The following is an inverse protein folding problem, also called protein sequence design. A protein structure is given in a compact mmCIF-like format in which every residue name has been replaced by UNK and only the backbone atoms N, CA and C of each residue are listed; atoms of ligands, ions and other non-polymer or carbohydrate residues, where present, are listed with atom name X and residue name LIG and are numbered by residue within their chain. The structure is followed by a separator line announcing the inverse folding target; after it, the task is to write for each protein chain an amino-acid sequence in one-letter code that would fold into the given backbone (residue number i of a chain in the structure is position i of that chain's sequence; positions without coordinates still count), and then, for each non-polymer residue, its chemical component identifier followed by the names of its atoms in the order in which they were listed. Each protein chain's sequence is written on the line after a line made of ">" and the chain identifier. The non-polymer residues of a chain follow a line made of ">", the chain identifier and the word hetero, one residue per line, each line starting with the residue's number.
data_IF_786321908130
#
_entry.id   IF_786321908130
#
_cell.length_a   1.000
_cell.length_b   1.000
_cell.length_c   1.000
_cell.angle_alpha   90.00
_cell.angle_beta   90.00
_cell.angle_gamma   90.00
#
_symmetry.space_group_name_H-M   'P 1'
#
loop_
_entity.id
_entity.type
_entity.pdbx_description
1 polymer ?
#
# COMPACT_ATOMS: atom_id res chain seq x y z
N UNK A 1 -30.51 -13.77 9.69
CA UNK A 1 -31.82 -12.74 10.52
C UNK A 1 -32.68 -12.46 9.42
N UNK A 2 -33.19 -13.48 8.63
CA UNK A 2 -33.82 -13.40 7.60
C UNK A 2 -35.40 -14.49 7.75
N UNK A 3 -35.34 -15.60 8.78
CA UNK A 3 -36.51 -16.09 8.95
C UNK A 3 -37.92 -15.64 9.55
N UNK A 4 -37.63 -14.31 9.49
CA UNK A 4 -38.99 -13.69 10.67
C UNK A 4 -39.90 -13.04 9.44
N UNK A 5 -38.88 -12.31 8.73
CA UNK A 5 -40.03 -11.42 7.39
C UNK A 5 -40.95 -12.61 6.69
N UNK A 6 -40.76 -13.67 5.71
CA UNK A 6 -41.64 -14.26 5.49
C UNK A 6 -41.98 -14.85 5.95
N UNK A 7 -41.97 -14.93 7.65
CA UNK A 7 -43.38 -15.80 8.13
C UNK A 7 -44.52 -13.97 8.83
N UNK A 8 -44.13 -13.17 9.06
CA UNK A 8 -44.98 -11.74 9.04
C UNK A 8 -45.61 -11.67 7.25
N UNK A 9 -44.92 -11.73 6.26
CA UNK A 9 -45.94 -11.65 4.99
C UNK A 9 -46.89 -12.54 4.98
N UNK A 10 -46.38 -13.75 5.25
CA UNK A 10 -47.37 -14.57 5.25
C UNK A 10 -48.82 -14.51 6.13
N UNK A 11 -48.29 -14.22 7.65
CA UNK A 11 -49.08 -13.78 8.80
C UNK A 11 -50.30 -12.84 8.18
N UNK A 12 -50.01 -11.83 7.66
CA UNK A 12 -50.27 -10.51 7.05
C UNK A 12 -51.29 -11.45 5.85
N UNK A 13 -51.25 -12.07 5.03
CA UNK A 13 -51.98 -12.43 4.18
C UNK A 13 -53.18 -13.91 4.13
N UNK A 14 -52.83 -14.08 5.43
CA UNK A 14 -53.75 -15.31 6.43
C UNK A 14 -54.80 -14.63 7.33
N UNK A 15 -54.10 -12.88 7.63
CA UNK A 15 -55.12 -12.34 8.40
C UNK A 15 -56.22 -11.52 7.13
N UNK A 16 -55.60 -10.99 5.92
CA UNK A 16 -56.53 -10.76 5.21
C UNK A 16 -57.68 -11.43 4.71
N UNK A 17 -57.44 -12.84 4.49
CA UNK A 17 -57.92 -13.23 4.29
C UNK A 17 -59.28 -14.19 5.20
N UNK A 18 -58.97 -13.84 6.17
CA UNK A 18 -59.82 -13.87 7.78
C UNK A 18 -60.45 -12.85 7.72
N UNK A 19 -60.45 -11.79 7.24
CA UNK A 19 -61.17 -10.51 7.52
C UNK A 19 -62.44 -10.50 6.15
N UNK A 20 -61.81 -10.93 4.97
CA UNK A 20 -62.44 -11.32 3.91
C UNK A 20 -63.33 -12.29 3.96
N UNK A 21 -63.11 -13.43 4.55
CA UNK A 21 -64.05 -14.55 4.73
C UNK A 21 -65.43 -14.08 6.14
N UNK A 22 -64.83 -13.71 6.68
CA UNK A 22 -65.73 -12.51 8.38
C UNK A 22 -66.43 -11.38 7.81
N UNK A 23 -66.27 -10.76 6.50
CA UNK A 23 -66.94 -9.89 5.98
C UNK A 23 -67.98 -9.80 4.63
N UNK A 24 -68.06 -11.14 4.12
CA UNK A 24 -68.64 -11.46 2.90
C UNK A 24 -70.13 -12.22 3.69
N UNK A 25 -70.65 -11.78 4.28
CA UNK A 25 -72.19 -12.16 4.70
C UNK A 25 -73.14 -12.71 3.91
N UNK A 26 -72.78 -14.06 3.83
CA UNK A 26 -73.42 -14.59 2.89
C UNK A 26 -73.91 -15.98 3.08
N UNK A 27 -75.33 -16.20 2.94
CA UNK A 27 -75.42 -17.98 2.65
C UNK A 27 -74.94 -18.60 1.43
N UNK A 28 -73.82 -18.87 1.19
CA UNK A 28 -73.43 -19.22 0.13
C UNK A 28 -72.88 -20.74 0.68
N UNK A 29 -73.61 -21.82 0.03
CA UNK A 29 -72.92 -23.02 0.25
C UNK A 29 -72.16 -22.93 -1.09
N UNK A 30 -71.01 -22.96 -0.92
CA UNK A 30 -70.61 -23.10 -2.86
C UNK A 30 -70.55 -24.48 -3.00
N UNK A 31 -70.30 -24.91 -4.60
CA UNK A 31 -70.27 -26.03 -5.05
C UNK A 31 -68.85 -25.82 -4.81
N UNK A 32 -68.30 -27.07 -4.47
CA UNK A 32 -66.93 -28.22 -4.58
C UNK A 32 -65.92 -26.80 -5.59
N UNK A 33 -66.52 -26.99 -6.76
CA UNK A 33 -65.72 -26.50 -7.89
C UNK A 33 -65.28 -24.72 -7.83
N UNK A 34 -66.58 -23.76 -6.65
CA UNK A 34 -66.36 -22.78 -6.72
C UNK A 34 -65.42 -22.62 -5.37
N UNK A 35 -66.22 -23.53 -4.44
CA UNK A 35 -64.56 -23.50 -3.27
C UNK A 35 -62.91 -23.88 -3.60
N UNK A 36 -62.62 -24.44 -4.45
CA UNK A 36 -61.60 -25.32 -5.08
C UNK A 36 -61.12 -23.51 -5.89
N UNK A 37 -61.94 -23.36 -6.84
CA UNK A 37 -61.69 -22.08 -7.42
C UNK A 37 -61.36 -20.99 -6.44
N UNK A 38 -61.39 -20.71 -5.65
CA UNK A 38 -61.50 -19.23 -4.80
C UNK A 38 -60.04 -19.92 -3.83
N UNK A 39 -59.56 -21.11 -3.52
CA UNK A 39 -58.23 -21.61 -2.61
C UNK A 39 -57.40 -21.60 -3.60
N UNK A 40 -57.20 -21.70 -5.09
CA UNK A 40 -56.68 -21.80 -6.15
C UNK A 40 -56.22 -20.36 -6.15
N UNK A 41 -57.10 -19.69 -6.67
CA UNK A 41 -56.85 -18.25 -6.66
C UNK A 41 -55.85 -17.63 -5.61
N UNK A 42 -56.39 -17.96 -4.26
CA UNK A 42 -55.84 -17.69 -3.33
C UNK A 42 -53.97 -17.83 -3.36
N UNK A 43 -54.15 -19.19 -3.50
CA UNK A 43 -52.81 -19.96 -3.57
C UNK A 43 -51.47 -19.32 -4.53
N UNK A 44 -52.46 -18.88 -6.07
CA UNK A 44 -51.56 -18.20 -6.83
C UNK A 44 -51.27 -16.63 -6.53
N UNK A 45 -52.57 -15.66 -6.03
CA UNK A 45 -51.74 -14.54 -5.34
C UNK A 45 -50.75 -14.53 -4.54
N UNK A 46 -50.86 -15.55 -3.65
CA UNK A 46 -49.89 -15.39 -2.65
C UNK A 46 -48.39 -16.44 -2.97
N UNK A 47 -48.16 -17.21 -4.03
CA UNK A 47 -47.52 -17.91 -4.36
C UNK A 47 -46.37 -16.41 -5.58
N UNK A 48 -47.54 -15.54 -6.21
CA UNK A 48 -46.87 -14.45 -6.85
C UNK A 48 -46.16 -13.69 -5.85
N UNK A 49 -46.73 -13.17 -4.75
CA UNK A 49 -46.20 -12.25 -3.82
C UNK A 49 -44.87 -12.94 -2.81
N UNK A 50 -44.76 -14.12 -2.57
CA UNK A 50 -43.97 -14.70 -1.93
C UNK A 50 -42.68 -15.24 -3.05
N UNK A 51 -42.89 -15.56 -4.26
CA UNK A 51 -41.31 -15.08 -5.57
C UNK A 51 -40.84 -13.79 -5.95
N UNK A 52 -41.84 -12.81 -6.02
CA UNK A 52 -41.46 -11.66 -5.84
C UNK A 52 -40.75 -10.83 -4.89
N UNK A 53 -41.26 -11.66 -3.23
CA UNK A 53 -40.02 -10.98 -2.61
C UNK A 53 -39.02 -11.79 -2.54
N UNK A 54 -38.67 -12.79 -2.61
CA UNK A 54 -37.70 -13.66 -3.08
C UNK A 54 -36.78 -12.69 -4.51
N UNK A 55 -37.30 -12.51 -5.37
CA UNK A 55 -36.41 -11.82 -6.67
C UNK A 55 -35.97 -10.52 -6.05
N UNK A 56 -37.02 -9.79 -5.49
CA UNK A 56 -36.47 -8.47 -4.46
C UNK A 56 -35.22 -8.57 -3.47
N UNK A 57 -35.17 -9.31 -2.38
CA UNK A 57 -34.31 -9.40 -1.50
C UNK A 57 -32.95 -10.29 -2.54
N UNK A 58 -33.25 -11.14 -3.41
CA UNK A 58 -32.13 -11.64 -3.92
C UNK A 58 -31.28 -10.49 -4.85
N UNK A 59 -32.23 -9.59 -5.72
CA UNK A 59 -31.50 -8.59 -6.18
C UNK A 59 -30.93 -7.36 -5.42
N UNK A 60 -31.72 -7.06 -3.84
CA UNK A 60 -30.83 -6.44 -2.99
C UNK A 60 -29.23 -6.84 -2.70
N UNK A 61 -29.93 -7.95 -2.39
CA UNK A 61 -28.23 -8.75 -1.79
C UNK A 61 -27.57 -8.89 -3.00
N UNK A 62 -27.50 -9.20 -4.06
CA UNK A 62 -26.65 -8.97 -5.31
C UNK A 62 -25.69 -7.39 -5.41
N UNK A 63 -27.02 -6.29 -5.44
CA UNK A 63 -26.72 -4.79 -5.47
C UNK A 63 -25.48 -4.63 -3.97
N UNK A 64 -26.08 -5.00 -2.67
CA UNK A 64 -24.68 -4.97 -2.05
C UNK A 64 -23.59 -6.06 -1.94
N UNK A 65 -23.76 -6.91 -2.44
CA UNK A 65 -22.74 -7.60 -2.82
C UNK A 65 -21.60 -7.19 -3.43
N UNK A 66 -21.87 -6.44 -4.82
CA UNK A 66 -20.93 -5.65 -6.18
C UNK A 66 -20.28 -4.34 -5.45
N UNK A 67 -21.07 -3.94 -4.80
CA UNK A 67 -20.86 -2.88 -3.62
C UNK A 67 -19.45 -2.70 -2.61
N UNK A 68 -19.73 -3.96 -1.82
CA UNK A 68 -19.02 -4.57 -1.38
C UNK A 68 -17.60 -5.04 -2.07
N UNK A 69 -17.75 -5.99 -3.33
CA UNK A 69 -16.86 -6.12 -3.99
C UNK A 69 -15.89 -5.00 -4.13
N UNK A 70 -16.79 -3.90 -5.43
CA UNK A 70 -15.92 -2.85 -5.48
C UNK A 70 -15.19 -2.09 -4.37
N UNK A 71 -15.92 -2.01 -3.24
CA UNK A 71 -15.14 -1.32 -1.83
C UNK A 71 -14.00 -2.25 -1.92
N UNK A 72 -14.05 -3.04 -1.59
CA UNK A 72 -12.70 -4.23 -1.77
C UNK A 72 -11.59 -4.08 -2.54
N UNK A 73 -11.68 -3.92 -3.54
CA UNK A 73 -11.07 -3.78 -4.66
C UNK A 73 -10.57 -2.49 -4.44
N UNK A 74 -10.94 -0.99 -4.26
CA UNK A 74 -10.70 0.35 -3.53
C UNK A 74 -9.49 0.21 -2.82
N UNK A 75 -10.14 -0.88 -1.80
CA UNK A 75 -9.12 -0.57 -0.36
C UNK A 75 -7.77 -1.57 -1.03
N UNK A 76 -8.14 -2.50 -1.73
CA UNK A 76 -7.00 -3.53 -2.13
C UNK A 76 -5.91 -2.53 -2.79
N UNK A 77 -6.42 -1.68 -3.70
CA UNK A 77 -5.25 -0.44 -4.31
C UNK A 77 -4.74 0.71 -3.54
N UNK A 78 -5.95 1.09 -3.06
CA UNK A 78 -5.34 2.00 -2.05
C UNK A 78 -4.56 1.37 -1.04
N UNK A 79 -4.33 0.21 -0.15
CA UNK A 79 -3.45 -0.47 0.92
C UNK A 79 -2.38 -0.58 0.03
N UNK A 80 -1.91 -0.76 -1.53
CA UNK A 80 -0.65 -1.34 -2.37
C UNK A 80 -0.75 0.20 -2.40
N UNK A 81 -1.39 1.59 -3.04
CA UNK A 81 -0.31 2.63 -2.64
C UNK A 81 0.00 3.06 -1.85
N UNK A 82 -0.28 3.27 -0.52
CA UNK A 82 0.17 3.69 1.00
C UNK A 82 1.12 2.76 1.34
N UNK A 83 1.27 1.44 1.27
CA UNK A 83 2.73 0.61 1.31
C UNK A 83 3.43 0.85 0.06
N UNK A 84 3.37 1.30 -0.91
CA UNK A 84 4.38 1.80 -1.65
C UNK A 84 5.18 3.48 -1.22
N UNK A 85 3.89 3.85 -1.25
CA UNK A 85 4.12 5.46 -0.33
C UNK A 85 5.16 5.36 0.92
N UNK A 86 4.90 4.35 1.78
CA UNK A 86 5.36 4.33 3.38
C UNK A 86 6.88 4.32 3.12
N UNK A 87 7.09 2.95 2.03
CA UNK A 87 8.28 2.44 1.61
C UNK A 87 9.45 3.35 1.20
N UNK A 88 8.42 4.02 0.14
CA UNK A 88 8.91 5.16 -0.45
C UNK A 88 9.75 6.51 0.72
N UNK A 89 8.99 6.99 1.39
CA UNK A 89 9.02 7.71 2.39
C UNK A 89 10.31 7.11 3.45
N UNK A 90 10.18 6.12 3.86
CA UNK A 90 11.33 5.50 4.38
C UNK A 90 12.72 5.09 3.97
N UNK A 91 12.77 5.46 2.88
CA UNK A 91 13.84 4.84 2.32
C UNK A 91 14.72 6.56 2.43
N UNK A 92 13.43 7.77 1.99
CA UNK A 92 13.88 9.17 1.74
C UNK A 92 14.37 9.02 2.87
N UNK A 93 13.72 8.71 4.27
CA UNK A 93 14.24 9.19 6.06
C UNK A 93 15.12 8.59 6.16
N UNK A 94 15.75 7.49 6.04
CA UNK A 94 17.21 6.86 5.97
C UNK A 94 18.15 7.42 5.66
N UNK A 95 18.05 7.76 3.76
CA UNK A 95 18.62 8.54 2.84
C UNK A 95 19.02 9.90 4.04
N UNK A 96 18.16 10.58 4.72
CA UNK A 96 18.36 12.04 5.00
C UNK A 96 19.01 11.93 6.35
N UNK A 97 18.92 10.56 6.78
CA UNK A 97 19.59 10.70 7.88
C UNK A 97 21.11 10.37 8.54
N UNK A 98 21.02 9.63 7.43
CA UNK A 98 22.80 8.98 6.83
C UNK A 98 23.48 10.20 6.50
N UNK A 99 22.68 10.83 5.44
CA UNK A 99 23.68 11.54 5.33
C UNK A 99 23.81 13.16 5.81
N UNK A 100 22.92 13.57 6.76
CA UNK A 100 23.23 14.13 7.61
C UNK A 100 23.75 13.73 8.97
N UNK A 101 24.30 12.66 9.15
CA UNK A 101 25.17 11.91 10.35
C UNK A 101 26.54 12.27 9.26
N UNK A 102 26.79 11.89 8.11
CA UNK A 102 28.15 12.20 7.37
C UNK A 102 28.31 13.71 7.52
N UNK A 103 27.92 14.32 6.98
CA UNK A 103 27.88 15.95 7.09
C UNK A 103 28.66 16.11 8.78
N UNK A 104 27.96 15.71 9.56
CA UNK A 104 28.29 16.38 11.00
C UNK A 104 29.68 15.67 10.95
N UNK A 105 29.43 14.51 10.77
CA UNK A 105 31.11 13.67 11.40
C UNK A 105 32.21 14.28 10.11
N UNK A 106 31.95 14.76 8.66
CA UNK A 106 32.96 15.26 8.06
C UNK A 106 33.85 15.78 7.76
N UNK A 107 34.36 16.56 9.42
CA UNK A 107 35.58 17.35 10.04
C UNK A 107 36.23 16.71 10.84
N UNK A 108 35.53 15.13 11.22
CA UNK A 108 36.18 14.77 12.48
C UNK A 108 36.54 13.37 12.15
N UNK A 109 35.70 12.74 11.83
CA UNK A 109 35.62 11.28 11.22
C UNK A 109 35.10 11.30 9.81
N UNK A 110 36.81 11.35 9.18
CA UNK A 110 35.99 11.27 7.60
C UNK A 110 35.76 9.98 6.93
N UNK A 111 36.19 8.94 7.57
CA UNK A 111 36.18 7.76 7.03
C UNK A 111 34.32 7.42 7.13
N UNK A 112 34.34 7.29 8.42
CA UNK A 112 32.75 7.12 8.69
C UNK A 112 31.71 8.22 8.36
N UNK A 113 31.91 8.98 8.03
CA UNK A 113 31.69 10.48 7.01
C UNK A 113 31.04 9.71 5.81
N UNK A 114 32.47 9.19 5.07
CA UNK A 114 32.41 8.77 3.85
C UNK A 114 31.41 7.18 4.02
N UNK A 115 31.02 6.65 4.79
CA UNK A 115 30.10 5.06 4.51
C UNK A 115 28.77 5.83 5.17
N UNK A 116 29.05 6.61 5.95
CA UNK A 116 27.68 7.52 5.96
C UNK A 116 26.61 7.92 4.53
N UNK A 117 27.20 8.79 4.26
CA UNK A 117 27.46 9.15 3.00
C UNK A 117 27.29 8.18 2.08
N UNK A 118 27.78 6.90 1.93
CA UNK A 118 27.84 5.79 0.93
C UNK A 118 26.16 4.87 1.44
N UNK A 119 25.76 4.97 2.39
CA UNK A 119 24.74 4.27 2.85
C UNK A 119 23.49 5.54 2.28
N UNK A 120 24.03 7.06 2.59
CA UNK A 120 22.82 7.79 2.12
C UNK A 120 22.30 7.67 0.41
N UNK A 121 23.35 7.60 -0.23
CA UNK A 121 23.64 7.80 -1.96
C UNK A 121 22.50 6.25 -2.00
N UNK A 122 22.86 5.04 -1.61
CA UNK A 122 22.14 3.87 -1.75
C UNK A 122 21.00 3.78 -1.06
N UNK A 123 20.52 4.47 0.17
CA UNK A 123 18.89 4.53 0.04
C UNK A 123 18.55 5.28 -0.71
N UNK A 124 19.11 6.40 -1.33
CA UNK A 124 18.05 7.47 -2.40
C UNK A 124 18.50 7.01 -3.70
N UNK A 125 19.13 6.46 -3.72
CA UNK A 125 19.00 5.36 -5.49
C UNK A 125 17.78 4.54 -5.17
N UNK A 126 17.84 4.10 -4.22
CA UNK A 126 16.45 2.79 -4.38
C UNK A 126 15.03 3.34 -4.10
N UNK A 127 14.60 5.21 -3.37
CA UNK A 127 14.05 5.70 -3.55
C UNK A 127 13.79 6.22 -5.36
N UNK A 128 14.77 6.16 -5.89
CA UNK A 128 14.55 6.46 -7.15
C UNK A 128 13.94 8.35 -7.46
N UNK A 129 15.49 8.83 -6.42
CA UNK A 129 15.17 10.38 -6.64
C UNK A 129 16.36 11.16 -7.33
N UNK A 130 16.55 11.55 -8.50
CA UNK A 130 17.42 11.88 -9.17
C UNK A 130 17.78 13.49 -8.00
N UNK A 131 17.56 14.16 -7.97
CA UNK A 131 17.46 15.64 -7.21
C UNK A 131 18.27 15.51 -5.48
N UNK A 132 17.97 14.93 -5.08
CA UNK A 132 18.61 13.52 -4.11
C UNK A 132 19.94 13.09 -4.23
N UNK A 133 19.55 11.94 -5.01
CA UNK A 133 21.06 11.28 -5.26
C UNK A 133 22.12 12.40 -5.80
N UNK A 134 21.77 13.46 -6.80
CA UNK A 134 22.60 14.11 -7.65
C UNK A 134 23.46 14.67 -5.82
N UNK A 135 22.80 15.46 -4.71
CA UNK A 135 23.09 16.04 -4.21
C UNK A 135 23.56 15.30 -3.61
N UNK A 136 23.74 14.57 -2.91
CA UNK A 136 24.63 13.36 -1.90
C UNK A 136 25.79 12.94 -2.30
N UNK A 137 25.84 12.68 -3.98
CA UNK A 137 26.87 12.30 -4.66
C UNK A 137 27.99 13.61 -4.92
N UNK A 138 27.25 14.60 -4.76
CA UNK A 138 28.07 16.08 -4.84
C UNK A 138 29.24 15.97 -3.63
N UNK A 139 28.07 15.95 -2.39
CA UNK A 139 28.91 15.96 -1.17
C UNK A 139 30.10 14.68 -0.89
N UNK A 140 29.27 13.47 -1.24
CA UNK A 140 30.98 12.46 -1.40
C UNK A 140 31.86 13.00 -2.19
N UNK A 141 31.53 13.28 -3.18
CA UNK A 141 32.94 13.89 -3.91
C UNK A 141 33.57 15.24 -3.17
N UNK A 142 32.95 15.89 -2.85
CA UNK A 142 33.66 16.86 -2.06
C UNK A 142 34.36 16.31 -0.40
N UNK A 143 34.00 15.45 0.06
CA UNK A 143 34.50 14.56 1.02
C UNK A 143 35.68 14.24 0.37
N UNK A 144 35.60 13.71 -0.64
CA UNK A 144 36.85 12.89 -0.97
C UNK A 144 37.91 14.25 -1.23
N UNK A 145 37.78 15.08 -1.93
CA UNK A 145 38.48 16.10 -1.90
C UNK A 145 39.30 16.38 -0.43
N UNK A 146 38.16 16.72 -0.07
CA UNK A 146 38.52 17.21 1.74
C UNK A 146 39.64 16.27 2.05
N UNK A 147 39.54 14.91 2.05
CA UNK A 147 40.12 13.89 2.63
C UNK A 147 41.62 13.95 1.98
N UNK A 148 42.13 14.25 0.72
CA UNK A 148 42.90 14.37 -0.04
C UNK A 148 43.73 15.73 -0.01
N UNK A 149 42.85 16.29 0.67
CA UNK A 149 43.47 17.85 1.00
C UNK A 149 44.05 17.59 2.74
N UNK A 150 43.90 16.92 3.40
CA UNK A 150 43.89 16.93 4.76
C UNK A 150 45.21 16.09 4.39
N UNK A 151 45.41 14.33 4.26
CA UNK A 151 46.48 14.20 3.48
C UNK A 151 47.55 15.01 3.20
N UNK A 152 47.38 15.32 2.29
CA UNK A 152 48.29 16.34 1.58
C UNK A 152 49.35 17.37 2.34
N UNK A 153 48.48 18.14 3.75
CA UNK A 153 48.76 18.95 4.33
C UNK A 153 49.34 17.88 5.40
N UNK A 154 49.39 16.96 5.61
CA UNK A 154 49.64 16.20 6.59
C UNK A 154 49.16 16.30 8.16
N UNK A 155 47.86 16.86 8.01
CA UNK A 155 47.06 16.63 9.02
C UNK A 155 46.75 15.37 9.75
N UNK A 156 46.49 15.53 11.08
CA UNK A 156 46.41 14.02 12.09
C UNK A 156 44.66 14.08 11.28
N UNK A 157 44.09 12.81 10.68
CA UNK A 157 42.93 12.33 10.13
C UNK A 157 42.77 10.96 11.43
N UNK A 158 41.48 10.99 12.13
CA UNK A 158 40.91 9.94 12.20
C UNK A 158 40.42 8.89 11.35
N UNK A 159 41.03 7.70 11.23
CA UNK A 159 41.10 6.48 10.67
C UNK A 159 39.58 5.88 10.73
N UNK A 160 38.87 6.11 12.09
CA UNK A 160 37.93 5.12 12.63
C UNK A 160 36.97 4.83 11.31
N UNK A 161 36.79 3.59 11.36
CA UNK A 161 36.26 3.29 10.17
C UNK A 161 36.61 2.54 9.20
N UNK A 162 37.87 3.18 8.83
CA UNK A 162 38.52 3.02 6.97
C UNK A 162 38.41 1.76 6.52
N UNK A 163 38.12 0.87 7.37
CA UNK A 163 38.40 -1.01 6.87
C UNK A 163 36.81 -1.00 6.31
N UNK A 164 36.16 -0.25 7.24
CA UNK A 164 34.80 -0.44 6.46
C UNK A 164 34.49 0.34 5.18
N UNK A 165 34.93 1.26 5.21
CA UNK A 165 35.08 1.74 3.95
C UNK A 165 35.87 1.19 2.81
N UNK A 166 37.00 0.92 2.86
CA UNK A 166 37.73 -0.03 1.87
C UNK A 166 36.96 -1.67 1.57
N UNK A 167 35.96 -2.05 1.68
CA UNK A 167 34.85 -2.92 1.31
C UNK A 167 34.15 -2.01 0.83
N UNK A 168 33.55 -1.07 0.71
CA UNK A 168 32.40 -0.58 0.18
C UNK A 168 32.76 -0.62 -1.20
N UNK A 169 31.39 -1.05 -2.45
CA UNK A 169 31.54 -0.93 -3.49
C UNK A 169 30.10 -0.32 -4.25
N UNK A 170 30.35 0.36 -4.88
CA UNK A 170 29.37 1.20 -5.68
C UNK A 170 28.74 0.37 -6.96
N UNK A 171 29.61 -0.40 -7.27
CA UNK A 171 28.87 -1.20 -8.38
C UNK A 171 27.71 -2.43 -8.09
N UNK A 172 27.41 -2.72 -6.80
CA UNK A 172 26.05 -2.81 -6.28
C UNK A 172 24.93 -2.24 -6.89
N UNK A 173 25.03 -1.16 -6.97
CA UNK A 173 24.02 0.07 -7.72
C UNK A 173 23.60 0.02 -9.14
N UNK A 174 24.33 -1.08 -9.66
CA UNK A 174 23.95 -1.39 -11.10
C UNK A 174 22.78 -1.66 -11.35
N UNK A 175 22.49 -2.17 -10.60
CA UNK A 175 20.38 -2.71 -10.48
C UNK A 175 19.49 -1.90 -10.69
N UNK A 176 19.88 -0.22 -10.17
CA UNK A 176 19.32 1.05 -10.05
C UNK A 176 19.20 1.76 -11.20
N UNK A 177 18.06 2.06 -12.24
CA UNK A 177 18.39 3.08 -13.47
C UNK A 177 19.03 4.24 -12.88
N UNK A 178 18.83 4.81 -11.63
CA UNK A 178 19.32 5.92 -11.70
C UNK A 178 20.42 6.32 -11.49
N UNK A 179 21.53 5.11 -10.93
CA UNK A 179 23.04 5.06 -11.29
C UNK A 179 22.90 4.94 -12.37
N UNK A 180 23.01 4.62 -13.37
CA UNK A 180 23.55 5.04 -14.72
C UNK A 180 24.09 6.60 -14.97
N UNK A 181 23.47 7.60 -14.48
CA UNK A 181 23.21 9.02 -14.51
C UNK A 181 24.32 9.34 -13.35
N UNK A 182 25.01 8.50 -12.72
CA UNK A 182 26.07 9.21 -11.34
C UNK A 182 27.15 8.09 -11.83
N UNK A 183 26.99 6.74 -12.06
CA UNK A 183 28.15 6.01 -11.59
C UNK A 183 29.26 6.14 -11.94
N UNK A 184 29.82 7.31 -12.81
CA UNK A 184 31.06 7.91 -13.15
C UNK A 184 31.76 8.53 -11.75
N UNK A 185 30.87 9.32 -11.33
CA UNK A 185 31.42 10.20 -10.21
C UNK A 185 31.38 9.29 -9.16
N UNK A 186 30.13 8.40 -8.32
CA UNK A 186 30.59 7.35 -7.64
C UNK A 186 31.86 6.34 -7.70
N UNK A 187 31.94 6.27 -8.59
CA UNK A 187 33.44 4.82 -8.62
C UNK A 187 34.71 5.73 -8.90
N UNK A 188 34.47 7.35 -9.39
CA UNK A 188 35.29 8.50 -9.27
C UNK A 188 35.59 8.29 -7.88
N UNK A 189 34.82 8.91 -6.95
CA UNK A 189 34.74 8.89 -5.19
C UNK A 189 35.44 7.60 -5.02
N UNK A 190 34.70 6.47 -5.14
CA UNK A 190 35.54 5.71 -4.57
C UNK A 190 36.99 4.94 -4.99
N UNK A 191 37.58 5.27 -6.26
CA UNK A 191 38.90 5.24 -6.41
C UNK A 191 39.68 6.14 -5.47
N UNK A 192 39.14 7.46 -5.77
CA UNK A 192 40.00 8.80 -4.73
C UNK A 192 39.73 7.90 -2.88
N UNK A 193 38.83 7.56 -2.38
CA UNK A 193 38.98 7.44 -0.88
C UNK A 193 40.48 6.05 -1.21
N UNK A 194 39.80 5.22 -1.61
CA UNK A 194 40.67 4.17 -1.97
C UNK A 194 42.33 4.32 -2.00
N UNK A 195 42.51 5.17 -3.09
CA UNK A 195 43.90 5.89 -3.16
C UNK A 195 44.56 6.32 -1.58
N UNK A 196 43.20 7.43 -1.37
CA UNK A 196 43.38 7.88 0.74
C UNK A 196 43.89 6.82 1.10
N UNK A 197 43.35 5.75 1.30
CA UNK A 197 43.91 5.29 2.08
C UNK A 197 45.01 4.23 2.07
N UNK A 198 44.98 4.02 1.07
CA UNK A 198 46.96 3.25 1.22
C UNK A 198 47.69 4.03 1.01
N UNK A 199 47.35 5.70 1.22
CA UNK A 199 48.34 6.60 1.96
C UNK A 199 48.61 6.76 3.03
N UNK A 200 47.79 6.19 4.00
CA UNK A 200 47.39 6.42 5.60
C UNK A 200 47.77 4.97 6.03
N UNK A 201 48.05 3.92 5.16
CA UNK A 201 48.07 2.70 6.05
C UNK A 201 49.82 2.80 5.27
#
# INVERSE_FOLDING_TARGET
>A
MLKNDSLTAAAFVLSLLAILFSVADFNFSPSTDTFVGIIAGLIGVCATIMVGFQIFNSIDTRNKLQEIEKIQLKLKKELQSAKKERKNSELLMNAGISHCYGLSLSQKQPFTAYDSMFTSICYAVEANDPTIIKNYVTNIVALTELIEDLISKNEIIDNSDIESVESLDFNILAKFPAYTLIQDSCLNAQNSINNSIKKIK
#
